data_IF_410634091573
#
_entry.id   IF_410634091573
#
_cell.length_a   1.000
_cell.length_b   1.000
_cell.length_c   1.000
_cell.angle_alpha   90.00
_cell.angle_beta   90.00
_cell.angle_gamma   90.00
#
_symmetry.space_group_name_H-M   'P 1'
#
loop_
_entity.id
_entity.type
_entity.pdbx_description
1 polymer ?
#
# COMPACT_ATOMS: atom_id res chain seq x y z
N UNK A 1 14.54 2.12 -11.89
CA UNK A 1 14.75 1.64 -10.27
C UNK A 1 14.45 0.50 -10.53
N UNK A 2 15.13 -0.47 -10.21
CA UNK A 2 14.26 -1.98 -9.40
C UNK A 2 13.64 -1.86 -8.09
N UNK A 3 12.10 -1.57 -8.62
CA UNK A 3 11.04 -1.71 -7.33
C UNK A 3 10.68 -3.19 -7.13
N UNK A 4 10.91 -3.43 -5.55
CA UNK A 4 9.99 -4.20 -4.97
C UNK A 4 8.67 -4.06 -4.68
N UNK A 5 7.97 -5.09 -5.30
CA UNK A 5 6.82 -4.86 -4.93
C UNK A 5 5.66 -5.87 -4.91
N UNK A 6 4.47 -6.06 -4.00
CA UNK A 6 3.43 -7.18 -3.69
C UNK A 6 3.36 -7.94 -4.85
N UNK A 7 2.77 -8.86 -4.68
CA UNK A 7 1.88 -9.85 -5.65
C UNK A 7 0.71 -9.60 -6.54
N UNK A 8 0.99 -8.05 -7.38
CA UNK A 8 -0.01 -7.48 -7.82
C UNK A 8 0.33 -7.33 -9.50
N UNK A 9 -0.69 -7.36 -10.26
CA UNK A 9 -0.23 -7.31 -11.56
C UNK A 9 -0.61 -5.83 -12.01
N UNK A 10 -1.00 -4.75 -10.94
CA UNK A 10 -1.73 -3.68 -10.76
C UNK A 10 -0.57 -2.63 -10.59
N UNK A 11 0.21 -2.78 -9.38
CA UNK A 11 1.43 -2.50 -9.08
C UNK A 11 2.44 -2.43 -9.98
N UNK A 12 2.37 -3.91 -10.26
CA UNK A 12 3.76 -4.35 -11.59
C UNK A 12 3.75 -3.32 -12.29
N UNK A 13 1.98 -2.95 -13.38
CA UNK A 13 2.15 -2.45 -14.26
C UNK A 13 1.89 -0.76 -13.93
N UNK A 14 1.83 -0.28 -12.29
CA UNK A 14 2.25 1.33 -12.29
C UNK A 14 3.46 1.31 -12.24
N UNK A 15 4.70 0.44 -11.57
CA UNK A 15 6.01 0.87 -11.73
C UNK A 15 6.60 0.72 -13.14
N UNK A 16 5.72 -0.10 -13.91
CA UNK A 16 6.02 -0.16 -15.65
C UNK A 16 6.09 1.06 -16.16
N UNK A 17 4.75 1.87 -15.88
CA UNK A 17 4.80 2.76 -16.11
C UNK A 17 5.28 4.02 -16.26
N UNK A 18 5.59 4.01 -15.10
CA UNK A 18 7.38 4.65 -14.20
C UNK A 18 8.57 4.62 -15.16
N UNK A 19 8.54 3.96 -15.87
CA UNK A 19 9.74 3.23 -16.71
C UNK A 19 10.80 2.68 -15.47
N UNK A 20 10.21 1.90 -14.48
CA UNK A 20 10.72 1.29 -13.67
C UNK A 20 10.57 -0.50 -13.72
N UNK A 21 11.72 -1.29 -12.88
CA UNK A 21 11.40 -2.62 -12.88
C UNK A 21 10.91 -2.87 -11.78
N UNK A 22 9.17 -3.69 -11.40
CA UNK A 22 8.76 -4.53 -10.74
C UNK A 22 9.44 -5.70 -10.34
N UNK A 23 9.66 -6.24 -9.26
CA UNK A 23 10.68 -7.53 -8.37
C UNK A 23 9.56 -7.71 -7.39
N UNK A 24 8.44 -9.00 -7.85
CA UNK A 24 7.85 -9.40 -6.37
C UNK A 24 8.76 -10.24 -5.61
N UNK A 25 8.55 -9.56 -4.59
CA UNK A 25 9.06 -10.55 -3.26
C UNK A 25 7.99 -10.36 -2.12
N UNK A 26 7.99 -11.35 -0.75
CA UNK A 26 7.57 -11.59 0.20
C UNK A 26 7.18 -9.81 0.84
N UNK A 27 6.75 -9.87 1.94
CA UNK A 27 6.53 -8.08 2.32
C UNK A 27 7.73 -8.69 3.27
N UNK A 28 8.06 -9.95 4.24
CA UNK A 28 9.30 -9.80 5.20
C UNK A 28 10.58 -10.16 4.31
N UNK A 29 11.22 -10.23 3.13
CA UNK A 29 11.99 -10.14 2.48
C UNK A 29 12.35 -9.05 1.97
N UNK A 30 11.72 -7.92 2.39
CA UNK A 30 11.62 -6.30 1.55
C UNK A 30 12.91 -5.69 2.19
N UNK A 31 13.07 -5.57 3.73
CA UNK A 31 14.15 -4.74 4.23
C UNK A 31 15.57 -5.87 3.87
N UNK A 32 15.59 -6.93 4.34
CA UNK A 32 16.67 -7.94 3.75
C UNK A 32 17.46 -7.55 1.89
N UNK A 33 16.50 -7.54 0.97
CA UNK A 33 16.40 -7.04 -0.52
C UNK A 33 17.01 -5.87 -1.17
N UNK A 34 16.34 -4.95 0.01
CA UNK A 34 16.70 -2.89 -0.08
C UNK A 34 18.41 -3.27 0.28
N UNK A 35 18.65 -4.19 1.73
CA UNK A 35 20.02 -4.01 2.23
C UNK A 35 20.97 -4.19 1.56
N UNK A 36 20.79 -5.39 0.75
CA UNK A 36 21.59 -6.09 0.07
C UNK A 36 21.39 -5.23 -1.58
N UNK A 37 21.05 -4.74 -1.83
CA UNK A 37 20.60 -3.81 -3.17
C UNK A 37 20.16 -5.16 -4.49
N UNK A 38 19.40 -5.66 -3.56
CA UNK A 38 18.29 -6.86 -4.95
C UNK A 38 17.27 -5.83 -5.46
N UNK A 39 17.10 -5.11 -4.78
CA UNK A 39 15.97 -4.17 -5.31
C UNK A 39 16.69 -2.52 -4.80
N UNK A 40 15.88 -1.62 -5.53
CA UNK A 40 16.78 -0.02 -5.14
C UNK A 40 15.60 0.67 -4.03
N UNK A 41 14.63 -0.06 -4.25
CA UNK A 41 13.33 0.70 -3.09
C UNK A 41 11.95 0.09 -3.50
N UNK A 42 10.96 0.17 -2.78
CA UNK A 42 10.03 0.09 -2.51
C UNK A 42 8.45 1.17 -2.56
N UNK A 43 7.24 0.69 -2.22
CA UNK A 43 6.40 1.43 -2.08
C UNK A 43 5.77 1.08 -0.80
N UNK A 44 5.13 1.26 0.70
CA UNK A 44 4.70 1.28 1.40
C UNK A 44 3.80 2.65 1.86
N UNK A 45 2.94 2.21 3.21
CA UNK A 45 2.87 3.56 3.87
C UNK A 45 3.68 3.85 5.02
N UNK A 46 3.87 5.01 5.52
CA UNK A 46 4.95 5.42 6.59
C UNK A 46 5.02 4.79 7.71
N UNK A 47 3.70 3.98 8.76
CA UNK A 47 3.53 3.05 9.09
C UNK A 47 4.72 1.81 9.53
N UNK A 48 4.73 0.98 8.12
CA UNK A 48 5.32 0.11 7.93
C UNK A 48 6.93 0.28 7.46
N UNK A 49 7.01 1.57 6.24
CA UNK A 49 8.81 2.07 6.58
C UNK A 49 9.27 2.28 7.51
N UNK A 50 8.51 2.82 9.16
CA UNK A 50 9.07 2.79 10.19
C UNK A 50 9.21 1.55 10.56
N UNK A 51 8.69 0.74 10.93
CA UNK A 51 8.20 -0.58 12.22
C UNK A 51 9.17 -1.83 11.21
N UNK A 52 9.37 -1.80 9.98
CA UNK A 52 10.02 -2.65 9.06
C UNK A 52 11.33 -2.17 9.39
N UNK A 53 11.87 -0.65 9.42
CA UNK A 53 12.75 -0.37 9.55
C UNK A 53 13.29 0.27 8.47
N UNK A 54 12.92 0.41 7.31
CA UNK A 54 13.36 0.06 5.65
C UNK A 54 13.97 1.53 5.66
N UNK A 55 14.01 2.36 6.86
CA UNK A 55 14.48 3.60 6.91
C UNK A 55 16.27 3.91 6.78
N UNK A 56 16.52 2.81 7.77
CA UNK A 56 17.96 2.29 8.26
C UNK A 56 18.82 1.80 6.83
N UNK A 57 17.94 1.88 5.70
CA UNK A 57 18.45 0.96 4.36
C UNK A 57 18.45 1.66 3.03
N UNK A 58 17.21 2.91 3.73
CA UNK A 58 16.90 3.87 2.35
C UNK A 58 16.84 5.38 2.55
N UNK A 59 17.71 5.89 1.51
CA UNK A 59 18.60 7.05 1.79
C UNK A 59 16.92 8.67 1.83
N UNK A 60 16.11 8.03 0.63
CA UNK A 60 15.32 9.02 0.03
C UNK A 60 13.52 8.28 0.28
N UNK A 61 12.49 9.03 0.66
CA UNK A 61 11.49 8.43 0.80
C UNK A 61 10.48 9.48 0.03
N UNK A 62 9.62 9.64 -0.46
CA UNK A 62 8.87 10.48 -1.22
C UNK A 62 7.40 10.48 -0.78
N UNK A 63 7.15 11.36 -0.18
CA UNK A 63 5.26 11.28 0.10
C UNK A 63 4.52 11.49 -0.89
N UNK A 64 4.03 10.23 -2.10
CA UNK A 64 3.82 10.74 -2.99
C UNK A 64 2.19 10.17 -3.21
N UNK A 65 1.70 9.80 -1.88
CA UNK A 65 0.23 9.40 -1.92
C UNK A 65 -0.19 8.76 -3.12
N UNK A 66 0.58 8.19 -3.58
CA UNK A 66 0.32 7.24 -5.17
C UNK A 66 -0.89 6.22 -4.86
N UNK A 67 -1.44 5.92 -4.06
CA UNK A 67 -1.51 4.26 -3.84
C UNK A 67 -2.67 4.54 -2.24
N UNK A 68 -3.79 3.20 -2.04
CA UNK A 68 -4.56 3.21 -0.85
C UNK A 68 -3.93 1.51 -0.55
N UNK A 69 -3.66 1.39 0.50
CA UNK A 69 -3.03 -0.10 1.36
C UNK A 69 -4.86 -0.35 2.39
N UNK A 70 -5.40 -0.78 1.71
CA UNK A 70 -6.50 -1.53 2.53
C UNK A 70 -6.24 -2.54 2.55
N UNK A 71 -7.14 -3.48 3.81
CA UNK A 71 -7.28 -5.03 4.04
C UNK A 71 -8.20 -5.78 4.06
N UNK A 72 -8.49 -6.81 3.66
CA UNK A 72 -9.45 -7.55 3.55
C UNK A 72 -9.39 -8.48 4.29
N UNK A 73 -10.33 -9.00 5.66
CA UNK A 73 -10.13 -10.07 6.60
C UNK A 73 -11.16 -11.07 6.12
N UNK A 74 -10.03 -11.99 5.48
CA UNK A 74 -10.61 -13.16 5.05
C UNK A 74 -10.73 -14.43 6.12
N UNK A 75 -11.42 -14.76 5.78
CA UNK A 75 -11.83 -16.65 6.74
C UNK A 75 -12.20 -17.63 5.42
N UNK A 76 -11.75 -18.87 6.02
CA UNK A 76 -11.95 -20.21 5.41
C UNK A 76 -13.42 -20.34 5.34
N UNK A 77 -14.53 -20.49 3.85
CA UNK A 77 -15.81 -20.34 3.87
C UNK A 77 -16.54 -22.04 4.84
N UNK A 78 -15.23 -22.88 4.62
CA UNK A 78 -16.08 -24.56 5.79
C UNK A 78 -15.92 -23.82 6.95
N UNK A 79 -14.81 -23.73 7.53
CA UNK A 79 -14.52 -23.27 8.86
C UNK A 79 -15.67 -22.31 9.43
N UNK A 80 -16.03 -20.74 8.50
CA UNK A 80 -16.82 -20.22 8.80
C UNK A 80 -18.40 -20.92 8.79
N UNK A 81 -18.97 -21.75 7.89
CA UNK A 81 -19.94 -22.21 7.97
C UNK A 81 -19.84 -23.13 8.76
N UNK A 82 -18.95 -23.61 9.66
CA UNK A 82 -19.45 -24.66 10.68
C UNK A 82 -19.35 -24.01 11.85
N UNK A 83 -19.09 -22.61 12.14
CA UNK A 83 -18.92 -22.54 13.55
C UNK A 83 -20.45 -22.63 14.12
N UNK A 84 -20.29 -22.23 15.34
CA UNK A 84 -22.38 -22.01 15.58
C UNK A 84 -22.93 -21.16 15.33
N UNK A 85 -24.03 -20.63 15.53
CA UNK A 85 -24.78 -19.07 15.56
C UNK A 85 -23.99 -18.17 16.77
N UNK A 86 -23.89 -18.89 17.41
CA UNK A 86 -23.77 -18.03 19.09
C UNK A 86 -22.15 -17.31 18.30
N UNK A 87 -21.52 -18.44 17.93
CA UNK A 87 -19.85 -18.38 17.46
C UNK A 87 -19.33 -17.36 16.87
N UNK A 88 -20.46 -17.83 15.40
CA UNK A 88 -19.99 -16.69 14.41
C UNK A 88 -20.63 -15.22 14.78
N UNK A 89 -21.92 -15.32 15.37
CA UNK A 89 -22.14 -13.87 16.04
C UNK A 89 -21.36 -13.33 17.10
N UNK A 90 -20.64 -13.75 17.60
CA UNK A 90 -19.80 -13.43 18.32
C UNK A 90 -18.32 -13.16 18.20
N UNK A 91 -17.63 -13.43 16.90
CA UNK A 91 -16.42 -13.34 16.19
C UNK A 91 -17.44 -11.59 15.65
N UNK A 92 -18.15 -12.12 14.22
CA UNK A 92 -18.70 -10.95 14.15
C UNK A 92 -18.81 -9.63 14.57
N UNK A 93 -19.37 -9.66 16.08
CA UNK A 93 -19.24 -8.58 16.79
C UNK A 93 -17.66 -7.91 17.24
N UNK A 94 -16.90 -8.93 17.24
CA UNK A 94 -15.31 -8.65 17.92
C UNK A 94 -14.71 -8.12 16.50
N UNK A 95 -15.09 -8.27 15.43
CA UNK A 95 -14.46 -7.91 14.40
C UNK A 95 -14.99 -6.66 13.76
N UNK A 96 -16.10 -6.11 13.95
CA UNK A 96 -16.94 -5.34 13.61
C UNK A 96 -16.04 -3.91 14.77
N UNK A 97 -15.70 -4.52 16.41
CA UNK A 97 -14.98 -3.60 16.95
C UNK A 97 -13.63 -3.50 16.79
N UNK A 98 -13.10 -4.51 16.30
CA UNK A 98 -11.65 -4.37 15.89
C UNK A 98 -11.22 -3.65 14.47
N UNK A 99 -12.21 -3.76 13.58
CA UNK A 99 -11.76 -3.00 12.26
C UNK A 99 -12.18 -1.11 12.55
N UNK A 100 -13.69 -0.69 13.35
CA UNK A 100 -13.78 0.58 13.83
C UNK A 100 -12.64 1.17 14.61
N UNK A 101 -12.28 0.21 15.56
CA UNK A 101 -10.69 0.42 15.96
C UNK A 101 -9.51 1.06 15.32
N UNK A 102 -9.42 -0.11 14.48
CA UNK A 102 -8.17 -0.25 13.73
C UNK A 102 -8.29 0.92 12.67
N UNK A 103 -8.97 1.10 12.09
CA UNK A 103 -9.42 2.05 11.06
C UNK A 103 -9.37 3.95 11.62
N UNK A 104 -9.72 3.62 12.99
CA UNK A 104 -9.45 5.15 14.05
C UNK A 104 -7.96 5.38 14.54
N UNK A 105 -7.47 4.16 14.32
CA UNK A 105 -5.41 4.46 14.50
C UNK A 105 -4.57 4.97 13.22
N UNK A 106 -5.52 3.77 12.42
CA UNK A 106 -4.44 3.89 11.01
C UNK A 106 -3.75 5.68 10.56
N UNK A 107 -4.58 6.57 10.81
CA UNK A 107 -4.13 7.43 10.22
C UNK A 107 -2.87 8.46 11.57
N UNK A 108 -3.50 7.82 12.81
CA UNK A 108 -2.70 8.16 13.73
C UNK A 108 -1.13 7.63 13.80
N UNK A 109 -1.36 6.46 13.91
CA UNK A 109 0.01 5.12 13.19
C UNK A 109 0.61 6.12 12.26
N UNK A 110 0.63 6.07 10.77
CA UNK A 110 1.32 6.74 9.71
C UNK A 110 1.52 8.36 10.30
N UNK A 111 1.12 9.34 10.90
CA UNK A 111 1.36 10.04 11.64
C UNK A 111 2.55 10.17 12.12
N UNK A 112 2.32 8.88 13.25
CA UNK A 112 3.45 9.14 14.27
C UNK A 112 4.89 8.45 13.36
N UNK A 113 4.31 7.17 13.00
CA UNK A 113 6.02 7.26 12.23
C UNK A 113 6.94 7.82 11.18
N UNK A 114 5.41 8.95 10.74
CA UNK A 114 6.29 10.57 9.80
C UNK A 114 7.19 10.16 10.87
N UNK A 115 6.57 11.18 11.56
CA UNK A 115 7.44 12.12 12.74
C UNK A 115 8.65 11.44 13.71
N UNK A 116 8.62 10.33 13.96
CA UNK A 116 9.82 9.69 14.21
C UNK A 116 11.13 9.26 12.64
N UNK A 117 10.32 8.93 11.69
CA UNK A 117 11.10 9.09 10.65
C UNK A 117 11.56 10.71 10.61
N UNK A 118 11.13 11.65 10.76
CA UNK A 118 11.82 13.04 10.87
C UNK A 118 12.72 13.30 11.88
N UNK A 119 12.37 12.34 13.09
CA UNK A 119 13.43 12.65 14.57
C UNK A 119 14.60 11.65 14.04
N UNK A 120 14.38 10.52 13.33
CA UNK A 120 15.43 9.68 13.38
C UNK A 120 16.71 10.66 12.41
N UNK A 121 16.10 11.13 11.29
CA UNK A 121 17.25 11.86 10.18
C UNK A 121 17.74 11.02 9.35
N UNK A 122 17.56 9.94 9.30
CA UNK A 122 18.40 8.93 8.53
C UNK A 122 17.68 8.70 7.20
N UNK A 123 16.50 9.80 6.65
CA UNK A 123 16.05 9.25 5.37
C UNK A 123 15.47 10.39 4.98
N UNK A 124 16.05 11.14 3.88
CA UNK A 124 15.41 12.55 3.30
C UNK A 124 14.08 12.53 2.90
N UNK A 125 13.10 12.98 3.50
CA UNK A 125 11.67 12.89 3.11
C UNK A 125 11.57 14.28 2.14
N UNK A 126 10.89 13.69 0.84
CA UNK A 126 10.53 14.80 0.17
C UNK A 126 8.88 14.85 0.00
N UNK A 127 8.28 15.89 -0.29
CA UNK A 127 6.77 16.08 -0.32
C UNK A 127 6.78 16.30 -1.80
N UNK A 128 5.72 16.13 -2.26
CA UNK A 128 5.55 16.62 -3.86
C UNK A 128 4.42 17.59 -3.91
N UNK A 129 4.79 18.64 -4.94
CA UNK A 129 3.62 19.52 -5.12
C UNK A 129 2.94 19.35 -5.98
N UNK A 130 1.56 19.82 -6.30
CA UNK A 130 0.23 19.92 -7.07
C UNK A 130 0.80 19.05 -8.47
N UNK A 131 1.86 19.53 -9.46
CA UNK A 131 2.20 19.73 -10.52
C UNK A 131 3.01 18.16 -11.07
N UNK A 132 3.47 18.25 -9.48
CA UNK A 132 4.39 16.75 -9.73
C UNK A 132 3.84 15.55 -9.03
N UNK A 133 2.57 15.96 -8.41
CA UNK A 133 1.49 14.61 -8.17
C UNK A 133 0.67 14.59 -10.05
N UNK A 134 0.69 15.90 -10.30
CA UNK A 134 -0.04 15.13 -11.43
C UNK A 134 0.60 14.50 -12.64
N UNK A 135 1.85 15.06 -12.66
CA UNK A 135 2.85 14.55 -13.71
C UNK A 135 2.99 12.99 -13.05
N UNK A 136 2.96 12.65 -12.23
CA UNK A 136 2.59 11.43 -11.35
C UNK A 136 1.45 10.27 -12.11
N UNK A 137 0.49 10.87 -11.88
CA UNK A 137 -1.03 10.77 -12.26
C UNK A 137 -0.66 10.46 -13.85
N UNK A 138 -0.76 11.31 -14.66
CA UNK A 138 -0.17 11.27 -15.96
C UNK A 138 0.49 10.23 -16.44
N UNK A 139 1.95 9.84 -15.93
CA UNK A 139 2.74 9.24 -16.29
C UNK A 139 2.55 7.70 -16.36
N UNK A 140 0.97 7.57 -15.08
CA UNK A 140 0.44 6.14 -14.58
C UNK A 140 -0.63 5.55 -15.44
N UNK A 141 -1.27 6.51 -16.23
CA UNK A 141 -2.27 6.42 -17.01
C UNK A 141 -2.33 5.12 -18.22
N UNK A 142 -1.44 5.10 -18.51
CA UNK A 142 -1.29 3.69 -19.67
C UNK A 142 -1.09 1.80 -18.02
N UNK A 143 -1.56 2.20 -17.23
CA UNK A 143 -1.52 0.98 -16.07
C UNK A 143 -3.25 1.20 -16.24
N UNK A 144 -3.65 2.04 -16.04
CA UNK A 144 -5.43 2.54 -15.76
C UNK A 144 -5.73 1.87 -16.98
N UNK A 145 -5.25 2.15 -17.94
CA UNK A 145 -6.18 1.73 -19.47
C UNK A 145 -6.26 -0.09 -19.36
N UNK A 146 -4.83 -0.44 -19.10
CA UNK A 146 -4.42 -2.09 -19.30
C UNK A 146 -5.29 -2.34 -18.41
N UNK A 147 -5.26 -2.00 -17.00
CA UNK A 147 -6.19 -2.60 -15.83
C UNK A 147 -7.48 -2.85 -16.29
N UNK A 148 -8.13 -1.32 -16.71
CA UNK A 148 -9.42 -1.49 -17.14
C UNK A 148 -9.98 -2.46 -17.93
N UNK A 149 -9.11 -3.08 -18.71
CA UNK A 149 -9.28 -4.08 -20.22
C UNK A 149 -9.42 -5.58 -19.13
N UNK A 150 -8.67 -5.43 -18.59
CA UNK A 150 -8.22 -6.97 -17.18
C UNK A 150 -9.57 -6.77 -16.09
N UNK A 151 -10.08 -6.21 -15.44
CA UNK A 151 -10.91 -5.85 -14.19
C UNK A 151 -12.39 -5.60 -14.85
N UNK A 152 -12.70 -5.38 -15.57
CA UNK A 152 -13.48 -4.24 -16.05
C UNK A 152 -13.99 -2.66 -15.92
N UNK A 153 -14.23 -2.04 -17.05
CA UNK A 153 -13.65 -0.58 -17.03
C UNK A 153 -15.40 0.19 -16.53
N UNK A 154 -16.56 -0.72 -15.24
CA UNK A 154 -17.57 -0.60 -14.58
C UNK A 154 -16.83 -0.11 -13.23
N UNK A 155 -15.74 -1.32 -12.54
CA UNK A 155 -15.23 -1.09 -11.46
C UNK A 155 -14.74 0.40 -11.10
N UNK A 156 -14.09 0.40 -12.60
CA UNK A 156 -12.85 1.66 -12.37
C UNK A 156 -13.49 2.88 -12.47
N UNK A 157 -14.95 2.56 -13.10
CA UNK A 157 -15.64 3.83 -13.14
C UNK A 157 -16.23 4.24 -11.62
N UNK A 158 -16.99 3.35 -11.08
CA UNK A 158 -17.46 2.86 -9.54
C UNK A 158 -16.46 3.66 -8.66
N UNK A 159 -15.41 3.11 -8.58
CA UNK A 159 -13.86 3.62 -7.99
C UNK A 159 -13.79 5.58 -8.22
N UNK A 160 -13.54 6.00 -9.61
CA UNK A 160 -13.46 7.15 -9.75
C UNK A 160 -14.48 8.46 -9.46
N UNK A 161 -15.96 7.58 -9.67
CA UNK A 161 -16.96 8.43 -9.25
C UNK A 161 -17.06 8.20 -7.71
N UNK A 162 -16.33 7.11 -6.72
CA UNK A 162 -16.38 7.27 -5.37
C UNK A 162 -15.34 8.49 -5.02
N UNK A 163 -14.82 8.51 -5.64
CA UNK A 163 -13.28 9.76 -5.44
C UNK A 163 -13.98 11.32 -5.93
N UNK A 164 -15.13 11.67 -6.54
CA UNK A 164 -15.53 12.76 -6.87
C UNK A 164 -15.87 13.70 -5.52
N UNK A 165 -15.91 14.73 -5.44
CA UNK A 165 -16.11 15.32 -3.98
C UNK A 165 -17.47 15.60 -3.84
#
# INVERSE_FOLDING_TARGET
LRMRVQSSRVIAAQFRALNARPVVLAFSETRRALAAGVVDGTENPASNFWTQRMHEVQTDLSMTNHGYLGYAVVANQRFWGSLAPAERELIERAMREALAYGNAIADAENERALQALRAAGTTRIHELSTPQRAQLRAAVQPAYDQMAARIGTRWLQDVLKALEP
#
